data_IF_816025882777
#
_entry.id   IF_816025882777
#
_cell.length_a   1.000
_cell.length_b   1.000
_cell.length_c   1.000
_cell.angle_alpha   90.00
_cell.angle_beta   90.00
_cell.angle_gamma   90.00
#
_symmetry.space_group_name_H-M   'P 1'
#
loop_
_entity.id
_entity.type
_entity.pdbx_description
1 polymer ?
#
# COMPACT_ATOMS: atom_id res chain seq x y z
N UNK A 1 -15.20 -4.86 15.46
CA UNK A 1 -15.62 -4.48 14.12
C UNK A 1 -15.02 -5.80 13.43
N UNK A 2 -14.84 -6.28 12.39
CA UNK A 2 -14.19 -6.48 11.32
C UNK A 2 -13.31 -5.34 10.79
N UNK A 3 -12.36 -5.79 10.33
CA UNK A 3 -11.33 -4.41 9.54
C UNK A 3 -11.25 -5.26 8.00
N UNK A 4 -11.37 -3.86 7.47
CA UNK A 4 -10.83 -4.01 6.08
C UNK A 4 -9.40 -3.92 5.45
N UNK A 5 -9.08 -4.73 4.32
CA UNK A 5 -6.76 -4.83 4.30
C UNK A 5 -7.24 -4.93 2.89
N UNK A 6 -6.44 -4.02 2.08
CA UNK A 6 -6.04 -4.34 0.49
C UNK A 6 -4.91 -4.62 0.62
N UNK A 7 -4.34 -5.76 -0.20
CA UNK A 7 -3.40 -6.16 -0.88
C UNK A 7 -2.78 -5.37 -1.96
N UNK A 8 -1.39 -5.08 -1.82
CA UNK A 8 -1.04 -4.25 -3.43
C UNK A 8 0.51 -5.18 -3.46
N UNK A 9 -0.15 -6.12 -4.25
CA UNK A 9 0.89 -7.09 -5.46
C UNK A 9 1.56 -6.61 -6.29
N UNK A 10 1.12 -5.36 -6.86
CA UNK A 10 1.82 -4.74 -8.20
C UNK A 10 3.14 -4.71 -8.02
N UNK A 11 4.44 -5.34 -8.78
CA UNK A 11 5.92 -4.90 -9.18
C UNK A 11 6.09 -3.68 -9.48
N UNK A 12 5.34 -2.65 -10.23
CA UNK A 12 5.24 -1.28 -10.49
C UNK A 12 5.02 -0.60 -9.44
N UNK A 13 5.75 0.09 -9.10
CA UNK A 13 5.68 1.64 -7.97
C UNK A 13 4.87 2.50 -8.59
N UNK A 14 4.36 2.96 -9.57
CA UNK A 14 3.51 4.15 -9.92
C UNK A 14 2.33 3.66 -9.60
N UNK A 15 1.92 2.27 -10.56
CA UNK A 15 0.64 1.36 -9.86
C UNK A 15 0.49 1.12 -9.12
N UNK A 16 1.41 0.99 -8.37
CA UNK A 16 0.92 0.25 -6.75
C UNK A 16 0.52 1.69 -5.62
N UNK A 17 1.03 2.49 -6.08
CA UNK A 17 0.76 4.09 -5.11
C UNK A 17 -0.47 4.66 -6.10
N UNK A 18 -0.67 4.02 -7.48
CA UNK A 18 -2.21 4.57 -7.73
C UNK A 18 -3.26 4.04 -7.27
N UNK A 19 -3.23 2.62 -7.22
CA UNK A 19 -4.48 1.63 -6.05
C UNK A 19 -4.18 1.86 -5.48
N UNK A 20 -3.22 2.14 -4.11
CA UNK A 20 -3.16 2.55 -2.78
C UNK A 20 -4.08 3.50 -2.70
N UNK A 21 -3.66 5.27 -3.79
CA UNK A 21 -4.33 6.35 -3.34
C UNK A 21 -6.16 6.15 -3.85
N UNK A 22 -6.29 5.14 -4.23
CA UNK A 22 -8.13 4.82 -4.49
C UNK A 22 -8.78 4.15 -3.64
N UNK A 23 -7.74 3.12 -3.10
CA UNK A 23 -8.21 2.02 -2.10
C UNK A 23 -8.62 2.74 -0.91
N UNK A 24 -7.56 3.71 -0.57
CA UNK A 24 -6.81 4.06 1.24
C UNK A 24 -8.18 4.66 2.17
N UNK A 25 -9.19 5.84 0.97
CA UNK A 25 -10.33 6.16 1.78
C UNK A 25 -11.29 5.11 2.07
N UNK A 26 -11.15 3.57 1.58
CA UNK A 26 -12.17 2.42 1.56
C UNK A 26 -11.61 0.89 2.12
N UNK A 27 -10.40 1.33 2.98
CA UNK A 27 -9.88 0.10 3.62
C UNK A 27 -9.45 1.03 4.72
N UNK A 28 -8.87 -0.11 6.09
CA UNK A 28 -8.35 0.31 7.29
C UNK A 28 -6.63 -0.06 6.94
N UNK A 29 -6.56 -0.85 6.69
CA UNK A 29 -4.93 -1.48 6.14
C UNK A 29 -4.33 -1.50 4.64
N UNK A 30 -3.48 -1.37 4.58
CA UNK A 30 -2.64 -1.24 2.97
C UNK A 30 -1.87 -2.45 3.66
N UNK A 31 -1.89 -3.43 3.06
CA UNK A 31 -0.53 -4.15 3.03
C UNK A 31 0.25 -4.50 1.45
N UNK A 32 1.61 -3.84 1.63
CA UNK A 32 2.33 -4.25 0.54
C UNK A 32 3.12 -6.21 0.56
N UNK A 33 2.54 -6.55 -0.89
CA UNK A 33 2.61 -7.61 -1.08
C UNK A 33 3.97 -8.08 -0.30
N UNK A 34 4.89 -9.24 -0.37
CA UNK A 34 6.58 -9.27 -0.09
C UNK A 34 6.92 -9.20 -1.52
N UNK A 35 6.85 -10.00 -2.49
CA UNK A 35 7.14 -9.23 -3.45
C UNK A 35 7.35 -8.12 -4.44
N UNK A 36 6.52 -6.86 -3.74
CA UNK A 36 5.96 -6.02 -4.26
C UNK A 36 7.80 -4.98 -3.34
N UNK A 37 7.95 -5.58 -2.34
CA UNK A 37 8.79 -4.82 -1.22
C UNK A 37 10.25 -5.10 -1.63
N UNK A 38 10.48 -6.81 -1.67
CA UNK A 38 11.61 -7.17 -2.55
C UNK A 38 12.06 -6.23 -4.24
N UNK A 39 11.16 -6.30 -4.74
CA UNK A 39 11.70 -5.41 -5.92
C UNK A 39 11.84 -3.97 -5.57
N UNK A 40 10.74 -3.03 -5.01
CA UNK A 40 10.50 -1.76 -4.89
C UNK A 40 11.50 -1.39 -3.75
N UNK A 41 11.96 -2.40 -2.94
CA UNK A 41 12.71 -1.73 -1.28
C UNK A 41 11.76 -0.85 -0.58
N UNK A 42 12.18 -0.70 0.54
CA UNK A 42 11.38 0.55 1.61
C UNK A 42 10.85 1.34 1.29
N UNK A 43 11.57 2.26 -0.10
CA UNK A 43 11.06 3.59 -0.36
C UNK A 43 9.78 3.51 -0.50
N UNK A 44 8.81 2.20 -0.82
CA UNK A 44 7.66 2.20 -1.36
C UNK A 44 6.56 2.33 0.02
N UNK A 45 7.35 1.66 1.07
CA UNK A 45 7.10 1.68 2.35
C UNK A 45 7.06 3.21 3.18
N UNK A 46 7.74 3.98 2.74
CA UNK A 46 8.18 5.15 3.01
C UNK A 46 7.00 6.23 2.40
N UNK A 47 6.82 6.01 1.46
CA UNK A 47 5.97 6.55 0.30
C UNK A 47 4.85 6.78 0.78
N UNK A 48 4.00 5.41 0.92
CA UNK A 48 2.73 4.76 1.47
C UNK A 48 2.31 4.90 2.89
N UNK A 49 3.73 5.70 3.75
CA UNK A 49 3.35 6.12 5.24
C UNK A 49 3.20 7.20 5.09
N UNK A 50 4.06 8.19 4.08
CA UNK A 50 3.88 9.23 4.53
C UNK A 50 2.65 9.97 3.28
N UNK A 51 2.13 9.29 2.72
CA UNK A 51 0.78 9.31 2.09
C UNK A 51 -0.50 9.30 2.98
N UNK A 52 -0.11 8.10 3.54
CA UNK A 52 -1.88 7.29 4.29
C UNK A 52 -1.11 7.39 5.35
N UNK A 53 -0.97 8.33 5.88
CA UNK A 53 -0.65 7.98 7.64
C UNK A 53 -1.74 7.70 8.63
N UNK A 54 -2.94 7.61 7.83
CA UNK A 54 -4.62 7.31 8.60
C UNK A 54 -4.38 5.46 8.39
N UNK A 55 -3.81 5.32 7.91
CA UNK A 55 -4.01 3.58 7.21
C UNK A 55 -2.98 3.11 8.45
N UNK A 56 -3.04 1.70 8.40
CA UNK A 56 -2.14 0.78 9.41
C UNK A 56 -1.40 0.28 8.28
#
# INVERSE_FOLDING_TARGET
MAQTQMALDSLDFDATVALAAKVAPHVDILEIGTPCIKHNGIKLLETLRAKFPKNK
#
